data_IF_907964490981
#
_entry.id   IF_907964490981
#
_cell.length_a   1.000
_cell.length_b   1.000
_cell.length_c   1.000
_cell.angle_alpha   90.00
_cell.angle_beta   90.00
_cell.angle_gamma   90.00
#
_symmetry.space_group_name_H-M   'P 1'
#
loop_
_entity.id
_entity.type
_entity.pdbx_description
1 polymer ?
#
# COMPACT_ATOMS: atom_id res chain seq x y z
N UNK A 1 59.83 -0.08 -31.45
CA UNK A 1 58.86 -0.25 -30.67
C UNK A 1 58.01 -1.08 -31.86
N UNK A 2 58.24 -2.54 -30.96
CA UNK A 2 56.88 -3.65 -31.49
C UNK A 2 55.83 -2.89 -32.32
N UNK A 3 55.50 -2.77 -33.41
CA UNK A 3 54.25 -2.43 -34.26
C UNK A 3 53.56 -4.27 -34.05
N UNK A 4 51.88 -3.43 -32.96
CA UNK A 4 51.78 -4.91 -32.60
C UNK A 4 50.75 -5.17 -33.81
N UNK A 5 50.68 -6.22 -34.46
CA UNK A 5 50.02 -7.45 -35.46
C UNK A 5 48.52 -7.08 -35.27
N UNK A 6 48.19 -6.33 -36.76
CA UNK A 6 46.67 -5.95 -37.20
C UNK A 6 45.90 -7.06 -36.58
N UNK A 7 46.10 -8.25 -36.77
CA UNK A 7 45.20 -9.14 -36.09
C UNK A 7 44.70 -9.15 -34.94
N UNK A 8 45.83 -8.99 -34.29
CA UNK A 8 45.87 -8.99 -32.79
C UNK A 8 44.82 -7.53 -32.51
N UNK A 9 44.75 -6.71 -32.85
CA UNK A 9 43.92 -5.53 -32.73
C UNK A 9 42.91 -5.48 -32.84
N UNK A 10 41.89 -6.54 -33.87
CA UNK A 10 41.16 -6.84 -34.72
C UNK A 10 40.53 -7.65 -33.36
N UNK A 11 41.15 -9.10 -33.30
CA UNK A 11 40.74 -9.93 -32.33
C UNK A 11 40.45 -9.01 -30.95
N UNK A 12 41.14 -8.17 -30.41
CA UNK A 12 41.17 -7.14 -29.13
C UNK A 12 39.84 -6.62 -29.17
N UNK A 13 39.50 -5.86 -29.98
CA UNK A 13 38.45 -4.83 -30.23
C UNK A 13 37.03 -5.58 -30.57
N UNK A 14 37.08 -7.23 -31.21
CA UNK A 14 36.12 -8.02 -31.27
C UNK A 14 36.10 -8.83 -29.67
N UNK A 15 36.99 -9.01 -28.89
CA UNK A 15 36.80 -9.23 -27.82
C UNK A 15 35.99 -8.30 -26.56
N UNK A 16 36.78 -6.64 -27.18
CA UNK A 16 35.70 -5.46 -26.40
C UNK A 16 34.57 -5.46 -26.67
N UNK A 17 34.22 -5.79 -27.85
CA UNK A 17 32.66 -5.86 -28.21
C UNK A 17 31.98 -7.09 -27.40
N UNK A 18 31.99 -7.81 -27.80
CA UNK A 18 31.63 -9.43 -26.99
C UNK A 18 31.26 -9.26 -25.44
N UNK A 19 32.71 -8.96 -25.05
CA UNK A 19 32.34 -8.50 -23.54
C UNK A 19 31.30 -7.41 -23.31
N UNK A 20 31.91 -6.06 -23.78
CA UNK A 20 30.44 -5.23 -23.38
C UNK A 20 28.76 -5.53 -23.67
N UNK A 21 28.43 -6.82 -25.28
CA UNK A 21 27.11 -7.44 -25.03
C UNK A 21 27.17 -7.96 -24.26
N UNK A 22 27.62 -9.13 -23.84
CA UNK A 22 27.51 -10.25 -22.69
C UNK A 22 27.33 -9.20 -21.35
N UNK A 23 27.86 -8.14 -20.76
CA UNK A 23 27.65 -7.52 -19.76
C UNK A 23 26.10 -6.68 -19.97
N UNK A 24 26.28 -6.18 -21.22
CA UNK A 24 24.42 -5.53 -21.69
C UNK A 24 23.48 -6.50 -21.22
N UNK A 25 23.59 -8.08 -22.08
CA UNK A 25 22.49 -8.80 -21.56
C UNK A 25 22.11 -9.33 -19.91
N UNK A 26 23.52 -9.31 -19.12
CA UNK A 26 23.50 -9.36 -17.71
C UNK A 26 22.91 -8.69 -17.48
N UNK A 27 23.17 -7.02 -17.20
CA UNK A 27 22.46 -5.96 -16.66
C UNK A 27 21.05 -5.99 -16.90
N UNK A 28 20.69 -6.20 -18.05
CA UNK A 28 19.30 -6.43 -18.71
C UNK A 28 18.21 -7.58 -18.12
N UNK A 29 18.80 -8.45 -17.58
CA UNK A 29 18.56 -9.77 -16.77
C UNK A 29 18.60 -9.30 -15.44
N UNK A 30 19.64 -8.76 -14.86
CA UNK A 30 19.50 -7.82 -13.56
C UNK A 30 18.90 -7.15 -13.34
N UNK A 31 18.48 -5.94 -14.20
CA UNK A 31 17.24 -5.23 -14.52
C UNK A 31 15.67 -5.62 -13.84
N UNK A 32 15.49 -6.67 -14.67
CA UNK A 32 14.37 -7.45 -14.62
C UNK A 32 14.20 -8.38 -13.61
N UNK A 33 15.08 -8.85 -13.49
CA UNK A 33 14.56 -9.76 -11.71
C UNK A 33 14.87 -8.71 -11.00
N UNK A 34 15.56 -7.22 -10.77
CA UNK A 34 15.54 -6.22 -9.56
C UNK A 34 13.62 -6.00 -9.46
N UNK A 35 13.60 -5.57 -11.05
CA UNK A 35 12.02 -5.14 -11.22
C UNK A 35 10.97 -5.87 -10.62
N UNK A 36 11.15 -7.58 -10.18
CA UNK A 36 10.03 -7.90 -10.58
C UNK A 36 10.22 -8.54 -9.14
N UNK A 37 11.45 -8.45 -8.36
CA UNK A 37 11.64 -8.68 -6.67
C UNK A 37 10.72 -7.28 -6.17
N UNK A 38 11.47 -6.08 -6.52
CA UNK A 38 10.66 -5.26 -5.82
C UNK A 38 9.08 -4.79 -5.73
N UNK A 39 8.47 -5.49 -7.24
CA UNK A 39 7.08 -5.56 -7.16
C UNK A 39 6.47 -7.01 -5.86
N UNK A 40 7.20 -7.67 -5.84
CA UNK A 40 7.07 -9.28 -4.79
C UNK A 40 7.34 -8.68 -3.61
N UNK A 41 8.16 -7.87 -3.53
CA UNK A 41 8.53 -7.25 -1.72
C UNK A 41 7.66 -6.22 -1.19
N UNK A 42 6.89 -5.39 -2.34
CA UNK A 42 5.57 -4.27 -2.06
C UNK A 42 4.31 -5.29 -1.76
N UNK A 43 4.01 -6.18 -2.35
CA UNK A 43 2.90 -7.11 -2.40
C UNK A 43 2.84 -7.67 -0.73
N UNK A 44 4.16 -8.68 -0.82
CA UNK A 44 4.06 -8.94 0.93
C UNK A 44 4.13 -8.26 1.50
N UNK A 45 4.38 -6.96 1.56
CA UNK A 45 4.37 -5.60 2.95
C UNK A 45 3.26 -5.24 2.61
N UNK A 46 2.49 -5.20 1.70
CA UNK A 46 0.69 -5.22 1.42
C UNK A 46 0.01 -5.88 1.66
N UNK A 47 0.30 -7.28 1.45
CA UNK A 47 -0.80 -8.19 2.49
C UNK A 47 -0.38 -8.56 3.77
N UNK A 48 0.72 -7.84 3.95
CA UNK A 48 1.36 -8.42 5.31
C UNK A 48 0.48 -7.49 6.20
N UNK A 49 0.34 -6.06 5.86
CA UNK A 49 -0.72 -5.40 6.14
C UNK A 49 -1.93 -5.33 6.68
N UNK A 50 -2.61 -6.30 5.27
CA UNK A 50 -3.83 -6.33 5.71
C UNK A 50 -4.40 -7.43 6.61
N UNK A 51 -3.37 -8.34 6.47
CA UNK A 51 -3.62 -9.29 7.38
C UNK A 51 -3.73 -8.87 8.63
N UNK A 52 -2.29 -8.11 9.43
CA UNK A 52 -2.65 -7.26 10.33
C UNK A 52 -3.44 -6.51 10.70
N UNK A 53 -4.34 -6.11 9.44
CA UNK A 53 -5.44 -5.08 10.05
C UNK A 53 -6.49 -5.85 10.56
N UNK A 54 -6.63 -7.30 10.11
CA UNK A 54 -7.65 -8.50 10.39
C UNK A 54 -7.55 -8.44 12.04
N UNK A 55 -5.95 -9.14 11.88
CA UNK A 55 -6.03 -10.03 12.61
C UNK A 55 -6.34 -8.93 14.14
N UNK A 56 -5.78 -7.38 13.77
CA UNK A 56 -6.02 -6.10 15.08
C UNK A 56 -7.29 -6.04 15.36
N UNK A 57 -8.51 -6.40 14.32
CA UNK A 57 -9.98 -5.98 14.27
C UNK A 57 -10.35 -7.66 15.18
N UNK A 58 -9.97 -9.11 15.36
CA UNK A 58 -10.62 -9.72 15.49
C UNK A 58 -11.16 -9.76 17.15
N UNK A 59 -10.13 -9.28 17.94
CA UNK A 59 -10.83 -8.82 19.24
C UNK A 59 -12.13 -8.19 19.11
N UNK A 60 -12.74 -7.31 18.25
CA UNK A 60 -13.55 -6.37 18.83
C UNK A 60 -14.70 -7.50 17.85
N UNK A 61 -14.23 -8.28 17.28
CA UNK A 61 -15.56 -8.95 16.61
C UNK A 61 -16.12 -10.11 17.63
N UNK A 62 -14.99 -10.76 18.08
CA UNK A 62 -15.19 -11.66 19.24
C UNK A 62 -16.09 -11.47 20.57
N UNK A 63 -15.78 -9.77 20.71
CA UNK A 63 -16.54 -9.95 22.49
C UNK A 63 -17.00 -8.59 22.43
N UNK A 64 -17.37 -8.00 20.79
CA UNK A 64 -18.40 -6.91 20.90
C UNK A 64 -18.02 -5.37 21.16
N UNK A 65 -16.41 -5.03 21.61
CA UNK A 65 -16.17 -4.42 22.06
C UNK A 65 -14.44 -4.27 21.91
N UNK A 66 -13.51 -3.48 22.05
CA UNK A 66 -12.49 -3.03 22.44
C UNK A 66 -12.29 -3.14 24.12
N UNK A 67 -12.45 -4.01 24.41
CA UNK A 67 -11.82 -4.49 26.05
C UNK A 67 -10.42 -4.04 26.19
N UNK A 68 -9.79 -4.02 25.63
CA UNK A 68 -8.28 -3.85 26.65
C UNK A 68 -7.44 -2.36 25.38
N UNK A 69 -6.64 -1.86 26.43
CA UNK A 69 -6.36 -1.05 25.94
C UNK A 69 -4.78 -1.57 25.19
N UNK A 70 -4.49 -2.56 25.15
CA UNK A 70 -3.51 -3.00 24.61
C UNK A 70 -4.01 -3.24 22.99
N UNK A 71 -5.58 -3.87 22.86
CA UNK A 71 -5.94 -4.48 21.85
C UNK A 71 -6.24 -2.82 20.93
N UNK A 72 -6.53 -2.33 21.52
CA UNK A 72 -6.79 -0.96 20.70
C UNK A 72 -5.44 0.07 20.18
N UNK A 73 -4.33 -0.77 21.24
CA UNK A 73 -2.87 -0.03 20.83
C UNK A 73 -1.86 -0.89 19.76
N UNK A 74 -2.46 -2.23 19.30
CA UNK A 74 -2.20 -3.34 18.28
C UNK A 74 -2.96 -2.95 17.41
N UNK A 75 -4.44 -2.20 17.09
CA UNK A 75 -5.64 -1.46 15.74
C UNK A 75 -4.72 -0.09 15.68
N UNK A 76 -4.20 0.86 16.17
CA UNK A 76 -3.11 1.77 16.07
C UNK A 76 -2.24 1.41 15.31
N UNK A 77 -1.22 0.53 16.09
CA UNK A 77 -0.02 0.00 15.14
C UNK A 77 -0.35 -0.44 13.54
N UNK A 78 -1.08 -1.33 13.67
CA UNK A 78 -1.78 -1.83 12.68
C UNK A 78 -2.32 -0.79 10.88
N UNK A 79 -2.73 -0.17 11.63
CA UNK A 79 -3.52 1.33 10.96
C UNK A 79 -2.61 2.13 10.87
N UNK A 80 -1.56 2.41 11.43
CA UNK A 80 0.01 3.31 11.19
C UNK A 80 0.65 2.68 9.99
N UNK A 81 1.02 0.95 10.55
CA UNK A 81 1.92 0.57 9.11
C UNK A 81 1.29 0.50 7.76
N UNK A 82 0.16 0.32 7.97
CA UNK A 82 -1.17 0.35 6.70
C UNK A 82 -0.92 1.60 6.02
N UNK A 83 -1.07 2.82 6.90
CA UNK A 83 -0.76 4.56 6.52
C UNK A 83 -0.07 4.71 4.94
N UNK A 84 1.43 3.98 5.08
CA UNK A 84 2.32 4.05 4.32
C UNK A 84 2.48 3.30 2.96
N UNK A 85 1.35 2.15 2.98
CA UNK A 85 1.66 1.24 2.22
C UNK A 85 0.40 1.35 0.84
N UNK A 86 -0.64 2.31 1.04
CA UNK A 86 -1.91 2.36 0.45
C UNK A 86 -1.82 3.68 0.31
N UNK A 87 -2.46 4.05 -0.85
CA UNK A 87 -3.15 5.36 -1.41
C UNK A 87 -4.70 6.08 -0.69
N UNK A 88 -4.93 7.05 -0.61
CA UNK A 88 -5.53 8.38 -0.23
C UNK A 88 -6.91 7.69 0.18
N UNK A 89 -7.81 6.81 -0.36
CA UNK A 89 -8.80 6.16 -0.54
C UNK A 89 -8.66 5.39 0.87
N UNK A 90 -8.14 4.06 0.92
CA UNK A 90 -7.25 3.21 2.08
C UNK A 90 -7.13 4.06 3.24
N UNK A 91 -6.89 5.43 3.18
CA UNK A 91 -6.27 5.88 4.26
C UNK A 91 -7.25 6.48 5.03
N UNK A 92 -8.07 7.05 4.17
CA UNK A 92 -9.86 7.68 4.78
C UNK A 92 -10.44 6.49 5.39
N UNK A 93 -10.59 5.22 4.79
CA UNK A 93 -11.20 4.35 5.76
C UNK A 93 -10.04 3.62 7.26
N UNK A 94 -9.10 3.75 6.70
CA UNK A 94 -8.03 3.68 8.13
C UNK A 94 -8.20 4.57 9.35
N UNK A 95 -8.27 6.18 8.82
CA UNK A 95 -8.73 7.28 9.49
C UNK A 95 -10.20 6.44 10.65
N UNK A 96 -10.93 6.52 9.76
CA UNK A 96 -12.24 6.04 10.51
C UNK A 96 -12.03 4.93 11.40
N UNK A 97 -11.54 3.47 10.78
CA UNK A 97 -11.41 2.07 11.73
C UNK A 97 -10.44 3.12 12.96
N UNK A 98 -9.82 3.89 13.33
CA UNK A 98 -9.30 4.34 14.63
C UNK A 98 -10.37 4.98 15.43
N UNK A 99 -11.09 5.79 14.80
CA UNK A 99 -11.87 6.29 15.19
C UNK A 99 -13.49 5.56 15.83
N UNK A 100 -13.72 4.50 15.17
CA UNK A 100 -14.51 3.18 15.66
C UNK A 100 -13.97 2.68 16.72
N UNK A 101 -12.46 2.37 16.77
CA UNK A 101 -11.87 1.86 17.72
C UNK A 101 -11.85 1.94 18.94
N UNK A 102 -11.65 3.42 18.81
CA UNK A 102 -11.86 4.53 20.01
C UNK A 102 -12.85 4.51 20.54
N UNK A 103 -14.42 4.76 19.69
CA UNK A 103 -15.54 4.52 19.94
C UNK A 103 -15.89 3.31 20.90
N UNK A 104 -15.40 2.36 20.39
CA UNK A 104 -15.32 1.10 21.22
C UNK A 104 -14.84 0.79 22.32
N UNK A 105 -13.92 1.10 22.21
CA UNK A 105 -12.82 1.26 23.68
C UNK A 105 -13.24 1.93 24.88
N UNK A 106 -13.93 3.60 24.73
CA UNK A 106 -14.57 4.02 25.56
C UNK A 106 -16.10 3.56 25.58
N UNK A 107 -16.43 2.75 25.14
CA UNK A 107 -17.92 2.21 25.14
C UNK A 107 -18.01 0.91 26.38
N UNK A 108 -16.69 0.17 26.07
CA UNK A 108 -16.30 -1.09 26.58
C UNK A 108 -15.74 -0.32 28.09
N UNK A 109 -15.76 0.70 28.25
CA UNK A 109 -15.32 1.52 30.22
C UNK A 109 -16.83 1.88 30.13
N UNK A 110 -17.38 2.40 29.86
CA UNK A 110 -18.55 3.09 30.52
C UNK A 110 -19.21 1.85 30.96
N UNK A 111 -19.53 0.66 29.80
CA UNK A 111 -20.64 -0.41 29.67
C UNK A 111 -19.80 -1.10 31.41
N UNK A 112 -19.24 -0.75 31.91
CA UNK A 112 -18.60 -2.06 32.80
C UNK A 112 -19.56 -1.27 34.19
N UNK A 113 -19.97 -0.59 33.99
CA UNK A 113 -20.94 0.22 35.49
C UNK A 113 -22.81 0.29 34.45
N UNK A 114 -23.56 -0.41 34.79
CA UNK A 114 -24.64 -0.47 34.64
C UNK A 114 -25.56 0.77 34.97
N UNK A 115 -24.91 1.26 35.81
CA UNK A 115 -25.42 2.95 36.66
C UNK A 115 -24.86 3.88 36.27
N UNK A 116 -24.04 3.86 35.41
CA UNK A 116 -23.57 5.12 34.65
C UNK A 116 -24.21 5.83 33.81
N UNK A 117 -23.83 7.69 34.17
CA UNK A 117 -24.97 8.40 33.36
C UNK A 117 -24.90 7.92 32.21
N UNK A 118 -25.70 7.74 31.11
CA UNK A 118 -25.93 7.64 29.28
C UNK A 118 -25.41 6.23 29.30
N UNK A 119 -25.65 5.15 30.16
CA UNK A 119 -25.09 3.77 29.99
C UNK A 119 -26.20 2.98 28.28
N UNK A 120 -27.30 3.33 28.12
CA UNK A 120 -27.75 3.27 26.97
C UNK A 120 -27.29 3.91 25.29
N UNK A 121 -27.56 4.99 25.88
CA UNK A 121 -26.26 6.10 24.95
C UNK A 121 -25.00 5.61 24.82
N UNK A 122 -24.43 4.76 25.37
CA UNK A 122 -22.99 4.22 25.17
C UNK A 122 -23.20 2.80 24.43
N UNK A 123 -24.38 2.23 24.78
CA UNK A 123 -24.46 0.29 24.04
C UNK A 123 -24.64 1.06 23.09
N UNK A 124 -26.11 1.64 22.52
CA UNK A 124 -26.09 2.42 21.33
C UNK A 124 -25.08 2.81 20.05
N UNK A 125 -23.86 3.50 20.55
CA UNK A 125 -23.05 4.18 20.06
C UNK A 125 -22.00 2.73 19.59
N UNK A 126 -21.64 1.93 20.40
CA UNK A 126 -21.27 0.72 20.50
C UNK A 126 -21.53 -0.22 19.45
N UNK A 127 -23.23 -0.58 19.58
CA UNK A 127 -23.59 -1.13 18.39
C UNK A 127 -22.93 -0.53 16.75
N UNK A 128 -23.90 1.24 16.85
CA UNK A 128 -23.31 1.58 15.32
C UNK A 128 -21.99 1.40 15.26
N UNK A 129 -20.84 1.53 15.94
CA UNK A 129 -19.62 1.49 15.78
C UNK A 129 -19.14 -0.16 15.36
N UNK A 130 -19.97 -1.34 15.83
CA UNK A 130 -19.67 -2.45 15.54
C UNK A 130 -20.43 -2.65 13.73
N UNK A 131 -21.69 -2.36 14.05
CA UNK A 131 -22.20 -2.46 12.60
C UNK A 131 -21.07 -1.77 11.55
N UNK A 132 -20.73 -0.37 11.88
CA UNK A 132 -19.93 0.17 10.77
C UNK A 132 -18.77 -0.77 10.70
N UNK A 133 -17.83 -1.62 11.43
CA UNK A 133 -16.79 -2.09 11.81
C UNK A 133 -16.93 -3.26 10.31
N UNK A 134 -18.20 -4.18 10.69
CA UNK A 134 -18.71 -5.27 10.35
C UNK A 134 -18.90 -4.22 8.53
N UNK A 135 -19.22 -3.29 7.95
CA UNK A 135 -19.25 -3.19 6.77
C UNK A 135 -17.81 -2.27 6.07
N UNK A 136 -16.93 -1.54 7.10
CA UNK A 136 -15.17 -1.52 6.37
C UNK A 136 -15.15 -3.03 6.48
N UNK A 137 -14.91 -4.12 7.25
CA UNK A 137 -14.45 -5.21 6.93
C UNK A 137 -14.94 -5.90 5.22
N UNK A 138 -16.53 -5.52 4.75
CA UNK A 138 -16.67 -6.02 3.54
C UNK A 138 -16.28 -4.70 2.56
N UNK A 139 -15.93 -4.01 2.43
CA UNK A 139 -15.66 -2.62 1.92
C UNK A 139 -14.01 -2.58 1.79
N UNK A 140 -13.34 -3.16 2.98
CA UNK A 140 -11.73 -3.39 2.88
C UNK A 140 -11.20 -4.02 1.39
N UNK A 141 -11.03 -5.49 1.11
CA UNK A 141 -11.02 -5.84 0.13
C UNK A 141 -10.96 -5.74 -1.16
N UNK A 142 -12.57 -5.20 -1.42
CA UNK A 142 -12.54 -4.33 -2.44
C UNK A 142 -11.67 -2.90 -2.79
N UNK A 143 -11.26 -2.39 -1.84
CA UNK A 143 -10.81 -1.19 -2.34
C UNK A 143 -9.30 -1.37 -2.09
N UNK A 144 -8.81 -2.53 -0.92
CA UNK A 144 -7.60 -3.09 -1.14
C UNK A 144 -7.26 -3.76 -2.61
N UNK A 145 -8.13 -4.44 -3.84
CA UNK A 145 -8.03 -4.92 -4.56
C UNK A 145 -7.09 -4.23 -5.85
N UNK A 146 -7.28 -3.08 -5.62
CA UNK A 146 -6.68 -2.21 -6.40
C UNK A 146 -5.32 -2.23 -5.92
N UNK A 147 -4.82 -2.46 -4.89
CA UNK A 147 -3.23 -2.77 -4.22
C UNK A 147 -3.09 -4.15 -4.14
N UNK A 148 -3.84 -5.14 -3.87
CA UNK A 148 -3.17 -5.94 -3.67
C UNK A 148 -3.16 -7.19 -4.89
N UNK A 149 -4.06 -6.33 -5.69
CA UNK A 149 -4.03 -7.61 -7.45
C UNK A 149 -2.33 -7.21 -7.58
N UNK A 150 -1.87 -8.11 -8.61
CA UNK A 150 -0.56 -8.13 -9.51
C UNK A 150 -0.86 -7.69 -10.84
N UNK A 151 -2.02 -7.00 -11.55
CA UNK A 151 -2.59 -6.39 -12.24
C UNK A 151 -2.55 -5.09 -11.85
N UNK A 152 -0.76 -4.56 -11.81
CA UNK A 152 -0.43 -3.53 -12.10
C UNK A 152 -1.44 -2.40 -12.37
N UNK A 153 -1.91 -1.46 -12.04
CA UNK A 153 -2.05 0.24 -12.48
C UNK A 153 -0.54 0.24 -13.28
N UNK A 154 -0.24 0.51 -14.07
CA UNK A 154 0.75 0.14 -14.84
C UNK A 154 1.89 1.47 -13.95
N UNK A 155 2.58 0.60 -13.58
CA UNK A 155 3.81 2.06 -13.08
C UNK A 155 3.58 3.04 -14.57
N UNK A 156 3.33 4.21 -14.07
CA UNK A 156 3.26 4.58 -15.60
C UNK A 156 4.73 4.94 -16.23
N UNK A 157 4.62 4.11 -17.62
CA UNK A 157 6.25 4.20 -18.31
C UNK A 157 6.40 5.65 -18.75
N UNK A 158 7.71 5.85 -18.72
CA UNK A 158 8.09 6.52 -19.11
C UNK A 158 7.71 7.42 -20.46
N UNK A 159 6.88 7.01 -21.29
CA UNK A 159 5.75 6.78 -22.70
C UNK A 159 5.00 7.62 -21.64
N UNK A 160 4.14 7.14 -20.46
CA UNK A 160 2.77 7.44 -20.18
C UNK A 160 2.88 8.63 -19.11
N UNK A 161 4.19 9.14 -19.02
CA UNK A 161 4.50 10.40 -17.94
C UNK A 161 4.76 11.49 -18.99
N UNK A 162 5.52 11.22 -20.10
CA UNK A 162 5.40 12.19 -21.17
C UNK A 162 4.28 12.32 -21.88
N UNK A 163 3.44 11.52 -22.07
CA UNK A 163 1.89 11.87 -22.15
C UNK A 163 0.93 12.54 -21.78
N UNK A 164 1.20 12.56 -20.64
CA UNK A 164 0.41 13.38 -19.14
C UNK A 164 1.04 14.64 -18.87
N UNK A 165 2.24 14.83 -19.11
CA UNK A 165 2.83 15.93 -19.08
C UNK A 165 2.80 17.22 -20.92
N UNK A 166 1.91 16.49 -21.69
CA UNK A 166 1.74 17.14 -22.86
C UNK A 166 0.41 17.32 -22.86
N UNK A 167 -0.59 16.44 -22.16
CA UNK A 167 -1.93 16.52 -21.95
C UNK A 167 -2.22 18.18 -21.32
N UNK A 168 -1.24 17.82 -20.09
CA UNK A 168 -1.52 19.33 -19.10
C UNK A 168 -0.82 20.55 -19.66
N UNK A 169 -0.07 19.96 -21.25
CA UNK A 169 0.26 21.49 -22.03
C UNK A 169 -0.85 22.32 -22.77
N UNK A 170 -1.40 21.16 -23.28
CA UNK A 170 -2.23 21.06 -24.24
C UNK A 170 -3.77 21.92 -23.52
N UNK A 171 -3.92 21.89 -22.33
CA UNK A 171 -5.00 22.54 -21.27
C UNK A 171 -4.50 23.88 -20.88
N UNK A 172 -3.14 24.03 -21.40
CA UNK A 172 -3.03 25.64 -20.50
C UNK A 172 -2.98 26.45 -22.09
N UNK A 173 -2.80 25.75 -23.26
CA UNK A 173 -3.05 26.40 -24.39
C UNK A 173 -4.37 26.57 -24.95
N UNK A 174 -5.19 26.13 -24.54
CA UNK A 174 -7.17 25.93 -25.34
C UNK A 174 -7.07 27.25 -24.06
N UNK A 175 -7.03 27.62 -22.66
CA UNK A 175 -6.91 28.60 -22.02
C UNK A 175 -6.65 29.84 -21.75
N UNK A 176 -6.24 30.00 -23.20
CA UNK A 176 -4.99 31.40 -23.55
C UNK A 176 -5.88 31.71 -25.02
N UNK A 177 -7.03 31.32 -25.36
CA UNK A 177 -7.39 31.79 -26.30
C UNK A 177 -9.09 31.82 -25.92
N UNK A 178 -9.44 32.43 -25.28
CA UNK A 178 -10.88 32.90 -24.88
C UNK A 178 -10.17 34.53 -23.95
#
# INVERSE_FOLDING_TARGET
MSDMPIWLQVIQALATTVIAGTIGVIAWRQWRTAHTKMLFDLFEKRIAAYNGLNDAMRPAFRDGTIKSFNDFVQLRHAVDAAHFLFGDDVRKLLKELISIGATMNTAAGVMKDNTSPGYGEWVDKNHTALVRLIEIMDELPAIMEDYLSFSEKKVPTFVDRLRERNKIRLSYADDKQQ
#
